data_IF_130275930946
#
_entry.id   IF_130275930946
#
_cell.length_a   1.000
_cell.length_b   1.000
_cell.length_c   1.000
_cell.angle_alpha   90.00
_cell.angle_beta   90.00
_cell.angle_gamma   90.00
#
_symmetry.space_group_name_H-M   'P 1'
#
loop_
_entity.id
_entity.type
_entity.pdbx_description
1 polymer ?
#
# COMPACT_ATOMS: atom_id res chain seq x y z
N UNK A 1 16.74 14.07 11.75
CA UNK A 1 16.72 12.62 10.82
C UNK A 1 17.57 11.93 10.53
N UNK A 2 19.01 11.70 10.16
CA UNK A 2 19.71 10.91 9.45
C UNK A 2 20.40 10.35 10.55
N UNK A 3 20.50 10.99 11.46
CA UNK A 3 21.09 9.96 13.31
C UNK A 3 19.73 9.00 13.67
N UNK A 4 18.62 9.17 13.05
CA UNK A 4 17.71 8.20 14.00
C UNK A 4 16.90 7.27 12.72
N UNK A 5 17.21 5.94 12.02
CA UNK A 5 17.06 5.43 11.35
C UNK A 5 15.63 4.74 11.45
N UNK A 6 15.80 4.48 12.87
CA UNK A 6 14.11 3.78 13.76
C UNK A 6 13.64 4.81 13.34
N UNK A 7 13.00 6.22 13.18
CA UNK A 7 12.25 7.73 13.15
C UNK A 7 11.84 7.35 11.50
N UNK A 8 13.33 7.11 10.70
CA UNK A 8 12.97 6.94 8.72
C UNK A 8 11.98 6.45 8.24
N UNK A 9 12.29 4.58 8.87
CA UNK A 9 11.30 3.39 8.89
C UNK A 9 9.89 4.24 9.31
N UNK A 10 9.59 4.55 10.33
CA UNK A 10 8.75 5.08 10.53
C UNK A 10 8.00 3.12 11.39
N UNK A 11 8.48 2.23 11.35
CA UNK A 11 7.98 0.66 11.97
C UNK A 11 8.38 0.50 13.13
N UNK A 12 7.69 -0.29 14.05
CA UNK A 12 7.79 0.01 15.19
C UNK A 12 8.17 -1.92 15.58
N UNK A 13 9.16 -1.97 16.48
CA UNK A 13 9.51 -3.72 16.51
C UNK A 13 9.91 -3.84 17.60
N UNK A 14 9.68 -5.09 18.72
CA UNK A 14 9.92 -5.36 19.52
C UNK A 14 10.90 -4.86 20.46
N UNK A 15 12.00 -4.04 20.00
CA UNK A 15 12.87 -3.48 20.39
C UNK A 15 12.88 -1.56 20.23
N UNK A 16 11.70 -1.33 19.20
CA UNK A 16 11.20 -0.29 19.63
C UNK A 16 9.99 0.13 19.55
N UNK A 17 10.08 0.70 20.40
CA UNK A 17 8.33 0.93 21.03
C UNK A 17 7.84 2.34 20.62
N UNK A 18 6.46 2.77 20.73
CA UNK A 18 6.33 4.15 20.74
C UNK A 18 6.58 5.14 21.68
N UNK A 19 6.92 4.77 23.03
CA UNK A 19 7.50 5.39 24.08
C UNK A 19 9.29 5.93 23.68
N UNK A 20 9.98 5.13 23.05
CA UNK A 20 10.88 5.31 22.67
C UNK A 20 10.60 6.26 21.25
N UNK A 21 10.13 5.97 20.04
CA UNK A 21 9.63 7.10 18.96
C UNK A 21 9.91 8.41 19.59
N UNK A 22 8.74 8.34 20.33
CA UNK A 22 8.12 9.59 20.92
C UNK A 22 9.44 10.75 21.79
N UNK A 23 10.45 9.80 22.25
CA UNK A 23 11.85 10.64 23.17
C UNK A 23 12.80 11.29 21.82
N UNK A 24 12.30 10.59 21.10
CA UNK A 24 13.58 10.59 19.77
C UNK A 24 13.26 11.94 18.58
N UNK A 25 11.76 11.83 19.07
CA UNK A 25 10.83 12.99 18.27
C UNK A 25 10.20 14.62 19.08
N UNK A 26 11.30 14.47 20.86
CA UNK A 26 11.20 15.78 21.93
C UNK A 26 12.42 15.70 21.02
N UNK A 27 13.16 14.99 20.94
CA UNK A 27 14.65 15.32 21.18
C UNK A 27 15.14 16.62 19.72
N UNK A 28 14.30 15.62 18.56
CA UNK A 28 14.81 16.28 17.40
C UNK A 28 13.54 17.50 17.27
N UNK A 29 12.64 18.01 18.29
CA UNK A 29 11.74 19.02 18.17
C UNK A 29 12.82 20.14 19.50
N UNK A 30 13.26 19.53 20.27
CA UNK A 30 14.41 20.26 21.12
C UNK A 30 15.68 20.94 20.09
N UNK A 31 15.78 20.04 19.59
CA UNK A 31 16.94 21.16 18.43
C UNK A 31 16.23 21.82 17.28
N UNK A 32 15.58 21.60 16.61
CA UNK A 32 14.71 22.44 15.73
C UNK A 32 14.43 23.58 16.63
N UNK A 33 14.04 24.01 17.67
CA UNK A 33 13.42 24.72 18.76
C UNK A 33 14.61 26.19 18.97
N UNK A 34 15.80 25.47 18.55
CA UNK A 34 17.03 26.43 19.06
C UNK A 34 16.98 27.16 17.44
N UNK A 35 16.50 26.71 16.68
CA UNK A 35 16.55 27.73 15.02
C UNK A 35 15.49 28.39 15.36
N UNK A 36 15.63 29.89 14.94
CA UNK A 36 14.79 30.91 14.77
C UNK A 36 13.17 30.27 13.55
N UNK A 37 12.55 30.41 14.01
CA UNK A 37 11.35 30.48 13.19
C UNK A 37 10.03 29.57 13.73
N UNK A 38 9.60 28.11 13.36
CA UNK A 38 8.55 27.64 13.87
C UNK A 38 8.64 26.57 14.85
N UNK A 39 7.56 27.53 15.88
CA UNK A 39 7.60 26.66 17.36
C UNK A 39 6.45 25.66 17.04
N UNK A 40 7.01 24.34 16.97
CA UNK A 40 5.87 23.34 17.18
C UNK A 40 5.78 22.11 18.29
N UNK A 41 5.25 21.88 18.53
CA UNK A 41 5.38 20.39 19.40
C UNK A 41 6.02 19.19 18.64
N UNK A 42 6.42 18.24 19.51
CA UNK A 42 6.98 16.86 18.32
C UNK A 42 6.02 16.04 17.68
N UNK A 43 4.38 15.85 17.69
CA UNK A 43 3.48 15.26 17.33
C UNK A 43 3.15 16.13 15.89
N UNK A 44 3.04 17.58 15.72
CA UNK A 44 3.30 18.51 14.74
C UNK A 44 4.51 17.67 13.74
N UNK A 45 5.65 18.30 14.43
CA UNK A 45 6.88 17.80 13.37
C UNK A 45 6.80 16.16 13.29
N UNK A 46 6.44 15.21 13.94
CA UNK A 46 6.30 14.00 13.09
C UNK A 46 4.99 14.29 11.80
N UNK A 47 4.08 14.82 12.12
CA UNK A 47 3.27 14.58 10.91
C UNK A 47 3.95 15.44 9.56
N UNK A 48 4.15 16.88 10.27
CA UNK A 48 4.60 17.54 9.24
C UNK A 48 6.03 16.66 8.47
N UNK A 49 6.96 16.04 9.07
CA UNK A 49 7.68 15.06 8.51
C UNK A 49 7.07 14.21 7.20
N UNK A 50 6.09 13.43 8.04
CA UNK A 50 5.58 12.28 7.11
C UNK A 50 4.60 13.06 6.04
N UNK A 51 3.95 14.50 5.57
CA UNK A 51 3.51 15.16 4.66
C UNK A 51 4.46 15.55 3.66
N UNK A 52 5.65 16.22 4.17
CA UNK A 52 6.76 16.06 3.58
C UNK A 52 7.30 14.83 2.67
N UNK A 53 7.52 13.88 3.12
CA UNK A 53 7.65 12.48 2.82
C UNK A 53 6.84 11.97 1.70
N UNK A 54 5.49 12.04 2.26
CA UNK A 54 4.55 11.41 1.00
C UNK A 54 4.73 12.36 -0.05
N UNK A 55 4.40 13.57 -0.19
CA UNK A 55 4.14 14.57 -0.87
C UNK A 55 5.09 14.39 -2.02
N UNK A 56 6.83 14.41 -1.46
CA UNK A 56 8.43 14.16 -2.38
C UNK A 56 8.12 13.24 -3.22
N UNK A 57 7.40 11.59 -2.43
CA UNK A 57 7.09 10.08 -3.26
C UNK A 57 6.15 10.66 -4.27
N UNK A 58 5.10 11.45 -4.00
CA UNK A 58 3.99 11.28 -4.80
C UNK A 58 4.46 12.86 -6.27
N UNK A 59 4.71 13.68 -5.86
CA UNK A 59 5.59 14.33 -6.69
C UNK A 59 6.75 12.90 -7.96
N UNK A 60 7.86 12.54 -7.53
CA UNK A 60 8.68 11.67 -7.92
C UNK A 60 8.07 10.82 -9.07
N UNK A 61 7.26 10.06 -8.13
CA UNK A 61 6.08 9.10 -8.99
C UNK A 61 4.88 9.91 -10.28
N UNK A 62 4.67 10.89 -9.92
CA UNK A 62 3.91 11.76 -10.82
C UNK A 62 5.11 12.13 -11.98
N UNK A 63 6.38 12.69 -12.23
CA UNK A 63 7.34 12.71 -12.81
C UNK A 63 7.62 11.56 -13.57
N UNK A 64 8.17 10.44 -13.17
CA UNK A 64 8.25 9.34 -13.51
C UNK A 64 7.23 8.72 -14.60
N UNK A 65 5.70 8.56 -14.00
CA UNK A 65 4.90 8.80 -14.93
C UNK A 65 4.95 9.45 -16.32
N UNK A 66 5.10 10.66 -15.69
CA UNK A 66 5.15 11.26 -17.24
C UNK A 66 6.12 11.33 -18.31
N UNK A 67 7.20 10.57 -17.77
CA UNK A 67 8.41 10.69 -18.35
C UNK A 67 8.30 9.44 -18.93
N UNK A 68 7.73 8.37 -18.44
CA UNK A 68 7.38 7.19 -18.91
C UNK A 68 6.45 6.48 -20.13
N UNK A 69 5.56 7.49 -19.62
CA UNK A 69 4.19 8.04 -20.41
C UNK A 69 4.87 8.21 -22.23
N UNK A 70 4.30 7.79 -22.93
CA UNK A 70 4.42 7.50 -24.76
C UNK A 70 3.19 8.71 -25.23
N UNK A 71 2.06 8.93 -24.70
CA UNK A 71 1.00 9.94 -25.24
C UNK A 71 2.07 11.37 -25.37
N UNK A 72 1.70 12.03 -26.59
CA UNK A 72 2.10 13.58 -27.13
C UNK A 72 1.57 14.54 -26.05
N UNK A 73 1.73 14.52 -25.00
CA UNK A 73 1.25 15.71 -24.45
C UNK A 73 2.28 16.31 -24.13
N UNK A 74 2.20 17.48 -23.72
CA UNK A 74 3.40 18.42 -22.92
C UNK A 74 4.27 17.50 -22.35
N UNK A 75 5.73 17.61 -22.18
CA UNK A 75 5.96 17.21 -20.96
C UNK A 75 5.87 17.79 -19.65
N UNK A 76 5.65 17.08 -18.17
CA UNK A 76 5.56 17.56 -17.20
C UNK A 76 6.64 18.74 -17.07
N UNK A 77 6.09 20.02 -15.99
CA UNK A 77 6.87 21.14 -15.76
C UNK A 77 7.42 20.86 -14.50
N UNK A 78 6.90 20.04 -13.71
CA UNK A 78 7.20 19.64 -12.15
C UNK A 78 8.51 19.37 -12.44
N UNK A 79 9.76 19.90 -11.59
CA UNK A 79 10.96 19.39 -10.80
C UNK A 79 10.56 19.10 -9.37
N UNK A 80 11.99 18.39 -9.11
CA UNK A 80 12.20 18.22 -7.78
C UNK A 80 13.05 19.17 -7.22
N UNK A 81 12.63 19.39 -6.22
CA UNK A 81 13.24 20.73 -5.59
C UNK A 81 14.64 19.67 -4.82
N UNK A 82 15.38 20.93 -4.34
CA UNK A 82 17.05 20.54 -3.77
C UNK A 82 16.41 19.65 -2.23
N UNK A 83 15.33 20.20 -1.33
CA UNK A 83 14.76 19.31 -0.54
C UNK A 83 14.37 18.03 -0.61
N UNK A 84 13.03 18.42 -1.98
CA UNK A 84 12.68 16.68 -2.20
C UNK A 84 13.55 15.59 -2.72
N UNK A 85 14.79 15.99 -3.18
CA UNK A 85 16.27 15.61 -3.47
C UNK A 85 16.60 14.50 -1.91
N UNK A 86 16.97 15.85 -1.47
CA UNK A 86 17.41 15.48 0.09
C UNK A 86 16.56 14.57 0.71
N UNK A 87 15.28 14.81 0.73
CA UNK A 87 14.23 13.42 1.20
C UNK A 87 14.39 12.37 0.31
N UNK A 88 14.39 12.50 -1.04
CA UNK A 88 14.42 10.98 -1.61
C UNK A 88 15.35 10.07 -1.30
N UNK A 89 16.67 11.33 -0.95
CA UNK A 89 18.27 9.86 -0.57
C UNK A 89 18.01 9.45 1.06
N UNK A 90 17.27 10.67 1.85
CA UNK A 90 17.17 10.33 3.34
C UNK A 90 16.30 9.36 3.16
N UNK A 91 15.39 8.98 2.59
CA UNK A 91 14.11 7.89 2.88
C UNK A 91 14.41 6.57 2.05
N UNK A 92 15.18 6.49 1.32
CA UNK A 92 15.72 5.48 0.61
C UNK A 92 15.36 4.84 -0.72
N UNK A 93 15.69 4.18 -2.03
CA UNK A 93 15.06 4.01 -2.82
C UNK A 93 13.75 2.74 -2.72
N UNK A 94 14.10 2.02 -2.06
CA UNK A 94 13.05 1.11 -1.53
C UNK A 94 11.57 1.62 -1.47
N UNK A 95 11.93 2.52 -0.56
CA UNK A 95 10.27 3.11 -0.11
C UNK A 95 10.05 3.77 -1.14
N UNK A 96 10.73 4.29 -2.65
CA UNK A 96 10.25 5.33 -3.46
C UNK A 96 9.85 4.31 -4.65
N UNK A 97 10.47 3.32 -4.66
CA UNK A 97 10.51 1.99 -6.04
C UNK A 97 9.61 1.25 -6.01
N UNK A 98 9.75 0.83 -4.38
CA UNK A 98 8.49 -0.57 -3.82
C UNK A 98 10.18 -1.28 -3.96
N UNK A 99 9.60 -2.92 -3.60
CA UNK A 99 10.80 -3.88 -3.61
C UNK A 99 10.38 -4.85 -4.69
N UNK A 100 11.37 -4.95 -5.73
CA UNK A 100 10.88 -5.77 -7.05
C UNK A 100 10.97 -7.04 -6.64
N UNK A 101 11.44 -7.85 -5.53
CA UNK A 101 11.55 -8.53 -5.36
C UNK A 101 10.24 -9.73 -4.20
N UNK A 102 9.29 -9.03 -4.12
CA UNK A 102 8.11 -9.57 -3.43
C UNK A 102 7.23 -10.01 -4.44
N UNK A 103 7.18 -11.29 -4.59
CA UNK A 103 6.46 -12.46 -5.34
C UNK A 103 4.68 -11.82 -4.83
N UNK A 104 3.93 -11.31 -5.54
CA UNK A 104 2.77 -11.36 -5.35
C UNK A 104 1.79 -12.42 -4.43
N UNK A 105 1.26 -11.95 -4.01
CA UNK A 105 0.19 -13.33 -3.07
C UNK A 105 -0.31 -14.07 -3.96
N UNK A 106 0.07 -15.43 -4.17
CA UNK A 106 -1.27 -16.33 -4.82
C UNK A 106 -2.41 -16.76 -3.87
N UNK A 107 -3.13 -15.71 -4.28
CA UNK A 107 -4.56 -16.30 -3.63
C UNK A 107 -5.47 -17.01 -4.68
N UNK A 108 -5.11 -18.82 -4.41
CA UNK A 108 -6.11 -19.34 -5.07
C UNK A 108 -7.27 -19.45 -4.19
N UNK A 109 -7.84 -18.62 -4.75
CA UNK A 109 -9.41 -18.66 -4.89
C UNK A 109 -10.30 -20.65 -5.00
N UNK A 110 -10.17 -21.57 -4.12
CA UNK A 110 -10.53 -22.59 -3.93
C UNK A 110 -12.30 -22.72 -4.14
N UNK A 111 -12.49 -21.79 -4.90
CA UNK A 111 -14.15 -21.76 -4.58
C UNK A 111 -14.67 -22.53 -6.20
N UNK A 112 -14.05 -22.49 -7.18
CA UNK A 112 -14.45 -22.83 -8.87
C UNK A 112 -14.78 -24.46 -8.26
N UNK A 113 -13.74 -25.54 -7.67
CA UNK A 113 -14.49 -26.62 -7.88
C UNK A 113 -15.57 -27.37 -6.63
N UNK A 114 -15.68 -26.29 -5.88
CA UNK A 114 -17.19 -26.66 -4.83
C UNK A 114 -18.57 -26.00 -6.03
N UNK A 115 -18.20 -25.05 -6.72
CA UNK A 115 -19.61 -24.73 -6.71
C UNK A 115 -19.58 -25.38 -8.21
N UNK A 116 -18.29 -25.70 -9.27
CA UNK A 116 -18.59 -26.53 -10.36
C UNK A 116 -19.39 -28.26 -9.71
N UNK A 117 -18.96 -28.60 -8.67
CA UNK A 117 -19.29 -29.80 -8.04
C UNK A 117 -21.22 -29.85 -7.86
N UNK A 118 -21.24 -28.50 -6.41
CA UNK A 118 -22.67 -28.50 -6.89
C UNK A 118 -23.49 -28.08 -7.67
N UNK A 119 -23.22 -27.65 -9.09
CA UNK A 119 -23.73 -27.16 -9.97
C UNK A 119 -23.88 -28.93 -10.85
N UNK A 120 -23.21 -30.15 -11.01
CA UNK A 120 -23.34 -30.93 -11.43
C UNK A 120 -24.31 -31.84 -10.51
N UNK A 121 -24.24 -31.98 -8.98
CA UNK A 121 -25.33 -32.91 -8.37
C UNK A 121 -26.25 -31.91 -8.96
N UNK A 122 -26.41 -30.73 -8.91
CA UNK A 122 -27.82 -30.06 -8.76
C UNK A 122 -28.76 -30.76 -10.13
N UNK A 123 -27.75 -30.41 -11.33
CA UNK A 123 -28.32 -31.18 -12.59
C UNK A 123 -28.46 -32.57 -12.79
N UNK A 124 -28.08 -33.22 -11.81
CA UNK A 124 -28.17 -34.92 -11.63
C UNK A 124 -29.63 -34.82 -11.09
N UNK A 125 -29.39 -34.34 -9.82
CA UNK A 125 -31.06 -34.34 -9.42
C UNK A 125 -31.78 -33.95 -9.99
N UNK A 126 -32.18 -32.75 -10.47
CA UNK A 126 -33.24 -32.51 -10.80
C UNK A 126 -33.59 -33.33 -12.54
N UNK A 127 -32.50 -33.89 -13.15
CA UNK A 127 -33.05 -35.25 -14.27
C UNK A 127 -33.50 -36.06 -13.52
N UNK A 128 -32.79 -36.80 -12.14
CA UNK A 128 -33.56 -37.98 -11.71
C UNK A 128 -35.16 -37.45 -11.48
N UNK A 129 -35.26 -36.15 -10.74
CA UNK A 129 -36.48 -36.20 -10.37
C UNK A 129 -37.45 -35.95 -11.53
N UNK A 130 -37.52 -35.74 -13.13
CA UNK A 130 -37.86 -35.57 -14.08
C UNK A 130 -38.12 -36.76 -14.73
N UNK A 131 -37.17 -37.33 -14.19
CA UNK A 131 -37.27 -39.27 -14.82
C UNK A 131 -38.23 -39.77 -14.02
N UNK A 132 -38.31 -39.45 -12.49
CA UNK A 132 -39.34 -40.16 -12.11
C UNK A 132 -40.86 -39.98 -12.00
N UNK A 133 -40.86 -38.38 -11.95
CA UNK A 133 -42.17 -37.72 -12.70
C UNK A 133 -42.64 -38.42 -14.50
N UNK A 134 -41.92 -38.56 -15.07
CA UNK A 134 -42.18 -39.24 -16.33
C UNK A 134 -42.69 -40.57 -16.15
N UNK A 135 -41.95 -41.53 -15.22
CA UNK A 135 -42.50 -42.42 -15.39
C UNK A 135 -43.53 -42.76 -14.29
N UNK A 136 -44.31 -41.73 -13.34
CA UNK A 136 -45.32 -41.79 -12.57
C UNK A 136 -46.07 -41.57 -13.46
N UNK A 137 -46.13 -40.62 -14.43
CA UNK A 137 -46.99 -39.94 -15.51
C UNK A 137 -47.44 -41.24 -16.31
N UNK A 138 -46.38 -42.04 -16.86
CA UNK A 138 -46.43 -43.16 -17.72
C UNK A 138 -47.35 -44.43 -16.99
N UNK A 139 -47.28 -44.29 -15.98
CA UNK A 139 -47.79 -45.76 -15.00
C UNK A 139 -49.76 -45.66 -14.59
N UNK A 140 -49.61 -44.26 -14.95
CA UNK A 140 -51.22 -43.40 -14.38
C UNK A 140 -52.03 -43.36 -15.57
N UNK A 141 -51.37 -44.14 -16.77
CA UNK A 141 -51.74 -43.88 -18.29
C UNK A 141 -52.34 -45.43 -18.34
#
# INVERSE_FOLDING_TARGET
MTKHPELQSGKLSATFTYKNAQKLWEEVTARLRQIPGAVKEWNKWRKTWQDMRSATKAKNTSIKKHAQGTGGGPASSQVLTEIDQNILTLIGPTVVEGHNSTQESNVQFVSNLIIKLNIRLKKILISFLFLLIYLHVAFMC
#
